data_IF_124598202651
#
_entry.id   IF_124598202651
#
_cell.length_a   1.000
_cell.length_b   1.000
_cell.length_c   1.000
_cell.angle_alpha   90.00
_cell.angle_beta   90.00
_cell.angle_gamma   90.00
#
_symmetry.space_group_name_H-M   'P 1'
#
loop_
_entity.id
_entity.type
_entity.pdbx_description
1 polymer ?
#
# COMPACT_ATOMS: atom_id res chain seq x y z
N UNK A 1 6.16 -0.81 -1.21
CA UNK A 1 5.42 -1.95 -0.91
C UNK A 1 5.55 -2.62 0.68
N UNK A 2 4.83 -2.53 1.32
CA UNK A 2 5.21 -3.33 2.94
C UNK A 2 4.55 -4.76 2.73
N UNK A 3 4.89 -5.62 2.73
CA UNK A 3 3.68 -7.34 2.72
C UNK A 3 4.38 -7.98 4.16
N UNK A 4 3.14 -8.30 4.58
CA UNK A 4 3.05 -9.61 5.60
C UNK A 4 4.04 -10.90 5.28
N UNK A 5 5.05 -10.67 6.30
CA UNK A 5 5.60 -12.07 5.72
C UNK A 5 5.46 -13.30 7.10
N UNK A 6 5.96 -14.32 7.10
CA UNK A 6 5.90 -15.23 8.68
C UNK A 6 6.23 -14.88 9.52
N UNK A 7 7.41 -14.47 9.78
CA UNK A 7 8.34 -13.97 10.30
C UNK A 7 8.74 -12.36 10.67
N UNK A 8 8.09 -11.58 10.00
CA UNK A 8 7.89 -10.08 10.16
C UNK A 8 7.63 -9.48 8.59
N UNK A 9 7.66 -8.39 8.81
CA UNK A 9 7.17 -7.15 7.47
C UNK A 9 8.73 -7.46 6.34
N UNK A 10 8.11 -7.16 5.57
CA UNK A 10 9.17 -7.00 3.79
C UNK A 10 9.12 -5.53 3.17
N UNK A 11 9.63 -4.64 3.44
CA UNK A 11 9.52 -3.68 2.94
C UNK A 11 10.18 -3.44 1.62
N UNK A 12 9.48 -3.42 0.47
CA UNK A 12 9.95 -2.68 -1.14
C UNK A 12 9.65 -1.97 -1.48
N UNK A 13 10.60 -0.97 -1.83
CA UNK A 13 10.74 0.01 -3.13
C UNK A 13 10.67 -0.28 -4.18
N UNK A 14 10.69 0.78 -5.43
CA UNK A 14 11.08 -0.10 -6.52
C UNK A 14 12.46 -0.39 -6.89
N UNK A 15 13.56 -0.45 -5.99
CA UNK A 15 14.66 -0.48 -5.95
C UNK A 15 15.40 -1.05 -4.84
N UNK A 16 14.79 -1.21 -3.70
CA UNK A 16 15.27 -1.60 -2.87
C UNK A 16 14.42 -2.53 -2.31
N UNK A 17 15.04 -3.56 -1.25
CA UNK A 17 13.79 -4.29 0.13
C UNK A 17 14.78 -4.54 1.06
N UNK A 18 14.03 -4.76 2.07
CA UNK A 18 14.42 -4.57 3.75
C UNK A 18 13.29 -5.31 4.07
N UNK A 19 13.83 -6.16 5.26
CA UNK A 19 12.43 -6.70 6.11
C UNK A 19 12.74 -6.86 7.70
N UNK A 20 12.20 -6.32 8.51
CA UNK A 20 12.01 -5.95 9.84
C UNK A 20 11.20 -7.06 10.11
N UNK A 21 11.77 -7.56 11.52
CA UNK A 21 11.12 -9.02 12.54
C UNK A 21 9.98 -8.54 13.73
N UNK A 22 9.07 -9.28 13.21
CA UNK A 22 8.07 -9.37 14.06
C UNK A 22 8.50 -9.38 15.76
N UNK A 23 8.79 -8.24 16.45
CA UNK A 23 9.50 -8.23 17.97
C UNK A 23 8.15 -8.56 18.61
N UNK A 24 7.97 -8.38 20.15
CA UNK A 24 7.32 -8.59 20.73
C UNK A 24 6.78 -7.55 20.98
N UNK A 25 6.76 -6.45 21.09
CA UNK A 25 5.89 -5.25 21.04
C UNK A 25 5.43 -5.25 20.20
N UNK A 26 5.71 -5.11 18.61
CA UNK A 26 4.73 -4.83 17.53
C UNK A 26 3.86 -5.94 17.64
N UNK A 27 3.96 -7.17 18.50
CA UNK A 27 3.01 -8.29 18.34
C UNK A 27 1.41 -7.30 19.53
N UNK A 28 1.91 -6.72 20.37
CA UNK A 28 1.28 -5.98 21.25
C UNK A 28 0.23 -5.33 20.72
N UNK A 29 0.86 -4.44 19.47
CA UNK A 29 -0.31 -3.49 18.72
C UNK A 29 -0.85 -4.45 17.86
N UNK A 30 -1.20 -5.96 17.64
CA UNK A 30 -2.32 -6.70 16.58
C UNK A 30 -1.92 -6.45 15.43
N UNK A 31 -2.67 -7.63 14.41
CA UNK A 31 -2.28 -7.78 13.21
C UNK A 31 -2.81 -6.65 12.09
N UNK A 32 -1.67 -5.89 11.26
CA UNK A 32 -2.51 -5.16 10.26
C UNK A 32 -3.54 -6.19 9.59
N UNK A 33 -4.49 -5.36 9.80
CA UNK A 33 -5.93 -5.97 8.59
C UNK A 33 -5.43 -5.08 7.07
N UNK A 34 -5.12 -6.07 6.20
CA UNK A 34 -5.13 -6.12 4.78
C UNK A 34 -5.35 -7.28 3.82
N UNK A 35 -5.59 -7.10 2.77
CA UNK A 35 -6.25 -8.32 1.82
C UNK A 35 -4.64 -9.21 1.53
N UNK A 36 -3.80 -8.25 1.08
CA UNK A 36 -2.28 -8.85 0.27
C UNK A 36 -1.00 -8.25 0.75
N UNK A 37 -1.58 -6.92 1.74
CA UNK A 37 -0.57 -6.34 2.41
C UNK A 37 -0.57 -4.48 1.62
N UNK A 38 0.15 -3.84 2.08
CA UNK A 38 -0.50 -2.07 1.84
C UNK A 38 0.70 -1.70 0.93
N UNK A 39 0.56 -0.83 -0.54
CA UNK A 39 1.40 0.38 -0.97
C UNK A 39 1.35 1.60 0.06
N UNK A 40 1.92 2.19 0.30
CA UNK A 40 2.06 3.32 1.21
C UNK A 40 3.30 4.33 0.78
N UNK A 41 2.60 5.24 0.27
CA UNK A 41 3.71 6.51 -0.06
C UNK A 41 3.18 7.76 -0.05
N UNK A 42 3.85 8.85 -0.30
CA UNK A 42 3.46 10.39 -0.37
C UNK A 42 2.81 10.97 -1.56
N UNK A 43 1.67 11.11 -2.29
CA UNK A 43 1.36 11.30 -3.37
C UNK A 43 2.35 12.75 -3.62
N UNK A 44 2.79 12.21 -5.53
CA UNK A 44 3.50 13.12 -5.99
C UNK A 44 2.87 14.51 -6.33
N UNK A 45 1.72 14.43 -6.29
CA UNK A 45 0.12 15.80 -6.71
C UNK A 45 0.06 16.32 -5.36
N UNK A 46 -0.52 17.66 -5.42
CA UNK A 46 -0.64 18.24 -3.82
C UNK A 46 -2.08 18.45 -3.53
N UNK A 47 -2.69 18.41 -3.05
CA UNK A 47 -4.17 18.30 -2.47
C UNK A 47 -4.30 19.67 -2.95
N UNK A 48 -5.85 19.98 -2.39
CA UNK A 48 -6.32 21.19 -2.34
C UNK A 48 -5.88 22.26 -1.36
N UNK A 49 -5.12 22.05 -0.40
CA UNK A 49 -4.44 22.91 0.51
C UNK A 49 -2.80 23.15 0.10
N UNK A 50 -2.58 22.28 -0.67
CA UNK A 50 -0.92 22.08 -1.46
C UNK A 50 -0.12 21.60 -0.21
N UNK A 51 -1.12 20.34 0.10
CA UNK A 51 0.04 19.37 0.94
C UNK A 51 0.39 18.32 0.34
N UNK A 52 0.63 17.18 0.21
CA UNK A 52 1.54 16.10 -0.21
C UNK A 52 1.33 15.00 0.56
N UNK A 53 -0.39 14.61 0.76
CA UNK A 53 -0.73 13.63 1.46
C UNK A 53 -0.05 12.27 1.23
N UNK A 54 -0.29 11.32 2.54
CA UNK A 54 0.12 10.25 2.86
C UNK A 54 -0.90 9.10 1.95
N UNK A 55 -0.61 8.51 0.90
CA UNK A 55 -1.99 7.44 0.52
C UNK A 55 -1.52 6.11 1.09
N UNK A 56 -2.44 5.26 1.16
CA UNK A 56 -2.41 3.54 1.61
C UNK A 56 -3.08 3.32 0.50
N UNK A 57 -2.95 1.90 0.06
CA UNK A 57 -3.51 1.33 -1.00
C UNK A 57 -3.41 -0.21 -0.48
N UNK A 58 -4.05 -1.44 -0.85
CA UNK A 58 -4.34 -2.54 -0.87
C UNK A 58 -3.47 -3.09 -2.03
N UNK A 59 -2.61 -4.04 -1.41
CA UNK A 59 -1.63 -4.79 -2.44
C UNK A 59 -2.34 -5.74 -2.80
N UNK A 60 -3.96 -5.77 -3.27
CA UNK A 60 -4.61 -7.31 -4.00
C UNK A 60 -5.25 -6.09 -5.14
N UNK A 61 -5.39 -7.15 -6.08
CA UNK A 61 -5.55 -6.62 -7.44
C UNK A 61 -7.05 -6.48 -7.47
N UNK A 62 -7.78 -5.41 -7.12
CA UNK A 62 -9.21 -5.49 -7.01
C UNK A 62 -9.95 -6.02 -8.43
N UNK A 63 -9.43 -6.26 -9.43
CA UNK A 63 -10.18 -6.71 -10.42
C UNK A 63 -10.18 -8.17 -10.06
N UNK A 64 -9.41 -8.68 -10.17
CA UNK A 64 -9.05 -10.33 -9.72
C UNK A 64 -9.95 -10.71 -8.90
N UNK A 65 -9.48 -9.74 -7.58
CA UNK A 65 -10.82 -10.11 -6.44
C UNK A 65 -12.19 -9.99 -6.43
N UNK A 66 -12.65 -8.81 -7.24
CA UNK A 66 -13.75 -8.60 -7.33
C UNK A 66 -14.63 -9.66 -8.31
N UNK A 67 -13.85 -9.93 -9.44
CA UNK A 67 -14.22 -11.15 -10.27
C UNK A 67 -13.87 -12.63 -9.85
N UNK A 68 -12.87 -12.99 -9.22
CA UNK A 68 -12.57 -14.32 -9.06
C UNK A 68 -12.44 -14.98 -7.48
N UNK A 69 -12.63 -13.63 -6.80
CA UNK A 69 -12.56 -13.84 -5.42
C UNK A 69 -10.88 -14.27 -5.05
N UNK A 70 -9.80 -14.02 -6.32
CA UNK A 70 -8.78 -14.52 -5.84
C UNK A 70 -7.91 -13.53 -5.68
N UNK A 71 -7.26 -13.44 -4.39
CA UNK A 71 -5.85 -12.87 -3.72
C UNK A 71 -4.70 -12.44 -4.55
N UNK A 72 -4.84 -11.83 -6.02
CA UNK A 72 -3.59 -11.76 -6.50
C UNK A 72 -2.58 -10.17 -6.11
N UNK A 73 -1.66 -10.27 -5.50
CA UNK A 73 -0.72 -9.10 -4.85
C UNK A 73 -0.34 -8.59 -6.40
N UNK A 74 -0.19 -7.03 -6.42
CA UNK A 74 0.12 -6.30 -7.72
C UNK A 74 1.63 -5.90 -7.24
N UNK A 75 2.22 -5.98 -7.84
CA UNK A 75 3.94 -5.60 -8.54
C UNK A 75 3.93 -4.35 -8.64
N UNK A 76 5.34 -3.77 -7.83
CA UNK A 76 5.35 -2.39 -8.34
C UNK A 76 6.50 -2.63 -9.43
N UNK A 77 5.68 -2.09 -10.42
CA UNK A 77 6.22 -2.28 -12.23
C UNK A 77 6.89 -0.75 -12.21
N UNK A 78 6.52 0.44 -11.77
CA UNK A 78 7.37 1.72 -11.53
C UNK A 78 7.18 2.61 -10.51
N UNK A 79 8.12 3.41 -10.01
CA UNK A 79 8.60 4.02 -8.67
C UNK A 79 6.29 4.40 -8.51
N UNK A 80 6.09 4.90 -8.84
CA UNK A 80 4.50 5.33 -8.83
C UNK A 80 3.41 4.40 -9.39
N UNK A 81 3.84 3.29 -10.36
CA UNK A 81 2.63 2.03 -10.76
C UNK A 81 2.97 0.68 -10.19
N UNK A 82 1.86 0.13 -9.91
CA UNK A 82 0.96 -1.34 -9.27
C UNK A 82 0.54 -2.06 -10.81
N UNK A 83 1.37 -2.83 -11.44
CA UNK A 83 0.68 -3.61 -12.05
C UNK A 83 0.01 -5.22 -11.78
N UNK A 84 -0.87 -5.44 -12.06
CA UNK A 84 -1.30 -7.10 -11.87
C UNK A 84 -0.62 -8.39 -12.92
N UNK A 85 -0.05 -9.12 -12.08
CA UNK A 85 0.48 -10.21 -12.90
C UNK A 85 -0.53 -11.17 -13.80
N UNK A 86 -1.47 -11.27 -13.68
CA UNK A 86 -2.29 -12.27 -14.14
C UNK A 86 -3.28 -11.41 -15.36
N UNK A 87 -4.31 -9.97 -14.49
CA UNK A 87 -5.27 -9.42 -15.58
C UNK A 87 -4.13 -8.70 -16.29
N UNK A 88 -3.10 -8.47 -15.75
CA UNK A 88 -2.41 -7.45 -16.56
C UNK A 88 -2.68 -5.78 -16.53
N UNK A 89 -3.92 -5.45 -15.45
CA UNK A 89 -4.12 -4.69 -14.98
C UNK A 89 -2.81 -3.56 -14.49
N UNK A 90 -2.85 -2.09 -14.69
CA UNK A 90 -1.74 -0.91 -14.41
C UNK A 90 -3.02 -0.04 -13.92
N UNK A 91 -2.22 0.36 -12.79
CA UNK A 91 -2.77 1.26 -11.87
C UNK A 91 -1.75 2.29 -11.36
N UNK A 92 -2.19 3.47 -11.45
CA UNK A 92 -1.50 4.79 -11.77
C UNK A 92 -1.32 5.38 -10.11
N UNK A 93 -0.60 4.97 -9.22
CA UNK A 93 -0.59 5.71 -7.57
C UNK A 93 -0.67 7.16 -7.31
N UNK A 94 -0.24 8.16 -8.69
CA UNK A 94 -0.10 9.29 -9.02
C UNK A 94 -1.89 9.97 -8.89
N UNK A 95 -2.13 9.27 -10.06
CA UNK A 95 -3.55 9.27 -9.87
C UNK A 95 -4.86 8.56 -9.20
N UNK A 96 -4.39 8.54 -7.92
CA UNK A 96 -5.08 8.19 -6.73
C UNK A 96 -5.40 6.28 -6.87
N UNK A 97 -4.68 5.71 -6.96
CA UNK A 97 -4.55 4.49 -7.78
C UNK A 97 -5.62 4.01 -9.08
N UNK A 98 -5.84 4.89 -9.74
CA UNK A 98 -6.80 4.44 -11.21
C UNK A 98 -6.49 3.77 -11.93
N UNK A 99 -6.95 2.62 -12.66
CA UNK A 99 -6.42 1.63 -13.79
C UNK A 99 -7.23 2.79 -14.85
N UNK A 100 -6.63 2.55 -15.94
CA UNK A 100 -7.14 2.63 -17.97
C UNK A 100 -8.94 2.53 -17.66
N UNK A 101 -9.04 1.94 -17.74
CA UNK A 101 -10.77 0.89 -17.57
C UNK A 101 -11.46 1.41 -16.59
N UNK A 102 -11.11 2.53 -15.62
CA UNK A 102 -11.71 2.96 -14.50
C UNK A 102 -12.35 2.00 -12.97
N UNK A 103 -10.93 0.94 -12.83
CA UNK A 103 -11.20 0.34 -11.91
C UNK A 103 -9.97 1.16 -10.86
N UNK A 104 -10.70 1.31 -9.30
CA UNK A 104 -9.72 1.74 -8.39
C UNK A 104 -8.78 0.28 -7.39
N UNK A 105 -7.86 0.97 -6.90
CA UNK A 105 -7.29 0.18 -5.65
C UNK A 105 -8.01 0.56 -4.66
N UNK A 106 -8.05 -0.54 -3.48
CA UNK A 106 -8.79 -0.05 -2.42
C UNK A 106 -7.88 0.50 -1.59
N UNK A 107 -8.30 1.88 -1.12
CA UNK A 107 -7.62 2.96 -0.48
C UNK A 107 -7.99 2.82 1.38
N UNK A 108 -6.74 2.97 1.70
CA UNK A 108 -6.51 2.83 3.23
C UNK A 108 -6.75 4.21 4.13
N UNK A 109 -7.71 4.65 5.19
CA UNK A 109 -7.22 5.88 5.48
C UNK A 109 -6.01 5.86 6.31
N UNK A 110 -5.15 7.08 6.05
CA UNK A 110 -3.83 6.73 6.99
C UNK A 110 -3.89 8.47 8.00
N UNK A 111 -3.41 8.05 9.15
CA UNK A 111 -3.15 9.63 9.66
C UNK A 111 -2.00 9.32 10.29
N UNK A 112 -1.29 11.21 10.04
CA UNK A 112 0.11 11.23 10.58
C UNK A 112 -0.15 11.51 12.47
N UNK A 113 0.96 11.20 12.90
CA UNK A 113 1.17 11.84 14.28
C UNK A 113 2.43 11.92 14.49
N UNK A 114 2.90 13.47 14.96
CA UNK A 114 3.82 13.90 14.99
C UNK A 114 4.03 14.69 16.15
N UNK A 115 4.20 13.88 17.49
CA UNK A 115 4.60 14.55 18.48
C UNK A 115 5.38 15.48 18.66
N UNK A 116 6.38 15.10 17.83
CA UNK A 116 7.92 15.82 18.53
C UNK A 116 9.03 14.80 17.99
N UNK A 117 9.33 14.89 16.36
CA UNK A 117 10.64 13.90 16.01
C UNK A 117 10.56 12.36 15.17
N UNK A 118 9.51 11.81 16.13
CA UNK A 118 9.01 10.76 15.00
C UNK A 118 8.08 10.76 14.76
N UNK A 119 7.35 10.53 13.51
CA UNK A 119 6.58 10.45 12.61
C UNK A 119 6.24 9.23 12.92
N UNK A 120 4.73 8.64 13.41
CA UNK A 120 3.97 7.75 13.25
C UNK A 120 3.12 7.78 12.46
N UNK A 121 2.85 6.62 11.20
CA UNK A 121 1.44 6.43 10.03
C UNK A 121 0.65 5.16 10.84
N UNK A 122 -0.34 5.79 10.58
CA UNK A 122 -1.01 4.84 11.08
C UNK A 122 -2.41 4.49 10.21
N UNK A 123 -2.65 3.28 9.49
CA UNK A 123 -3.07 2.85 8.62
C UNK A 123 -4.58 2.13 9.05
N UNK A 124 -5.48 2.87 8.52
CA UNK A 124 -7.10 2.14 8.81
C UNK A 124 -7.90 1.53 7.64
N UNK A 125 -8.98 0.59 8.08
CA UNK A 125 -9.64 0.32 7.10
C UNK A 125 -10.60 1.29 6.80
#
# INVERSE_FOLDING_TARGET
CIELGTSGFIFKTFTQSGSYPYTSEIKNYGQPQCVAGFVVGKSSLPDMNMQYPVMAYDLACPVCYSQHLITRKLTLSAPEQLTCTKCKHTFDLSNSGLSSDGNRLLRYRTALYSPQGSGMLVVMN
#
